data_IF_850296848925
#
_entry.id   IF_850296848925
#
_cell.length_a   1.000
_cell.length_b   1.000
_cell.length_c   1.000
_cell.angle_alpha   90.00
_cell.angle_beta   90.00
_cell.angle_gamma   90.00
#
_symmetry.space_group_name_H-M   'P 1'
#
loop_
_entity.id
_entity.type
_entity.pdbx_description
1 polymer ?
#
# COMPACT_ATOMS: atom_id res chain seq x y z
N UNK A 1 -31.25 25.54 -28.94
CA UNK A 1 -31.45 24.15 -28.42
C UNK A 1 -30.07 23.61 -29.07
N UNK A 2 -29.31 22.93 -28.13
CA UNK A 2 -27.84 22.02 -28.28
C UNK A 2 -28.17 20.96 -26.95
N UNK A 3 -28.61 19.82 -26.92
CA UNK A 3 -28.60 19.48 -26.11
C UNK A 3 -27.64 18.24 -25.71
N UNK A 4 -26.51 18.40 -25.93
CA UNK A 4 -25.20 17.34 -25.92
C UNK A 4 -24.06 18.27 -25.13
N UNK A 5 -24.15 19.02 -23.85
CA UNK A 5 -23.41 19.11 -22.79
C UNK A 5 -23.79 18.15 -21.12
N UNK A 6 -24.01 16.99 -21.67
CA UNK A 6 -23.93 15.91 -20.93
C UNK A 6 -22.57 16.15 -20.20
N UNK A 7 -22.21 16.62 -18.63
CA UNK A 7 -21.25 16.60 -17.94
C UNK A 7 -21.20 15.45 -17.76
N UNK A 8 -19.41 14.95 -18.58
CA UNK A 8 -18.59 13.95 -17.79
C UNK A 8 -18.51 13.56 -16.63
N UNK A 9 -19.06 12.61 -16.00
CA UNK A 9 -18.82 12.86 -13.87
C UNK A 9 -17.29 12.75 -14.25
N UNK A 10 -17.07 13.73 -13.76
CA UNK A 10 -15.50 13.77 -12.86
C UNK A 10 -15.46 12.92 -11.89
N UNK A 11 -15.07 12.07 -12.14
CA UNK A 11 -15.04 10.35 -11.58
C UNK A 11 -14.02 11.41 -10.52
N UNK A 12 -14.46 11.67 -8.83
CA UNK A 12 -13.30 12.09 -7.82
C UNK A 12 -12.24 11.39 -8.06
N UNK A 13 -11.26 12.30 -7.56
CA UNK A 13 -9.87 12.11 -7.89
C UNK A 13 -9.53 11.07 -6.42
N UNK A 14 -9.55 9.66 -6.59
CA UNK A 14 -9.08 9.02 -5.56
C UNK A 14 -8.86 9.08 -4.78
N UNK A 15 -8.64 9.17 -3.46
CA UNK A 15 -7.67 9.57 -2.34
C UNK A 15 -6.88 8.78 -2.41
N UNK A 16 -5.76 9.23 -2.46
CA UNK A 16 -4.16 8.60 -2.50
C UNK A 16 -3.95 7.82 -1.22
N UNK A 17 -3.43 6.34 -1.68
CA UNK A 17 -3.27 6.18 -0.10
C UNK A 17 -2.54 6.55 0.43
N UNK A 18 -2.06 5.70 1.85
CA UNK A 18 -1.06 6.45 2.60
C UNK A 18 0.07 5.49 2.40
N UNK A 19 1.25 6.02 2.75
CA UNK A 19 2.68 5.20 2.63
C UNK A 19 3.19 5.08 3.61
N UNK A 20 3.70 4.28 3.71
CA UNK A 20 4.54 4.03 5.20
C UNK A 20 5.59 3.52 4.71
N UNK A 21 7.01 4.04 4.88
CA UNK A 21 8.46 3.08 5.18
C UNK A 21 8.70 2.70 6.67
N UNK A 22 8.90 1.81 6.20
CA UNK A 22 10.20 1.20 7.78
C UNK A 22 11.06 0.65 6.99
N UNK A 23 12.49 1.48 8.04
CA UNK A 23 13.38 1.28 7.85
C UNK A 23 14.49 0.80 8.79
N UNK A 24 15.72 0.37 8.87
CA UNK A 24 16.66 0.44 9.79
C UNK A 24 18.24 0.23 9.30
N UNK A 25 19.29 0.88 10.08
CA UNK A 25 20.85 0.70 9.96
C UNK A 25 21.38 0.02 9.91
N UNK A 26 20.45 -1.58 10.38
CA UNK A 26 21.19 -2.57 10.71
C UNK A 26 20.55 -4.20 10.27
N UNK A 27 20.97 -4.89 9.98
CA UNK A 27 20.44 -6.66 9.76
C UNK A 27 20.07 -6.68 11.23
N UNK A 28 18.49 -7.46 10.63
CA UNK A 28 18.16 -8.70 11.93
C UNK A 28 17.51 -7.93 12.69
N UNK A 29 16.97 -6.13 12.39
CA UNK A 29 16.17 -5.50 14.02
C UNK A 29 14.83 -6.30 13.39
N UNK A 30 14.21 -6.96 12.86
CA UNK A 30 12.75 -7.35 12.98
C UNK A 30 12.06 -6.52 12.01
N UNK A 31 12.29 -5.54 10.81
CA UNK A 31 11.36 -4.97 10.30
C UNK A 31 10.43 -5.79 9.07
N UNK A 32 11.15 -6.85 9.17
CA UNK A 32 9.80 -8.18 7.91
C UNK A 32 8.70 -8.08 8.89
N UNK A 33 9.03 -8.51 10.35
CA UNK A 33 8.19 -9.19 10.91
C UNK A 33 7.33 -7.89 11.41
N UNK A 34 7.67 -6.24 11.81
CA UNK A 34 6.41 -5.27 12.05
C UNK A 34 5.87 -4.71 10.59
N UNK A 35 6.60 -5.52 9.52
CA UNK A 35 5.64 -5.04 7.95
C UNK A 35 4.68 -5.72 8.20
N UNK A 36 4.86 -7.27 8.23
CA UNK A 36 4.18 -8.24 7.99
C UNK A 36 2.66 -8.24 9.34
N UNK A 37 3.18 -7.63 10.47
CA UNK A 37 1.85 -7.29 11.41
C UNK A 37 1.04 -6.36 11.54
N UNK A 38 1.95 -5.13 11.20
CA UNK A 38 0.93 -3.93 10.76
C UNK A 38 0.36 -4.03 9.37
N UNK A 39 0.65 -4.93 8.35
CA UNK A 39 -0.48 -5.28 7.19
C UNK A 39 -1.40 -6.30 7.63
N UNK A 40 -1.22 -7.03 8.04
CA UNK A 40 -2.35 -7.95 8.89
C UNK A 40 -3.40 -6.87 10.09
N UNK A 41 -2.88 -6.32 11.06
CA UNK A 41 -3.41 -5.18 11.58
C UNK A 41 -4.18 -4.78 10.99
N UNK A 42 -3.99 -3.85 9.78
CA UNK A 42 -4.60 -3.31 8.30
C UNK A 42 -5.69 -4.05 8.15
N UNK A 43 -5.37 -5.03 7.50
CA UNK A 43 -6.00 -5.98 6.79
C UNK A 43 -7.69 -6.27 7.59
N UNK A 44 -7.15 -6.52 9.05
CA UNK A 44 -8.14 -6.93 10.00
C UNK A 44 -9.08 -5.44 10.12
N UNK A 45 -9.02 -4.33 10.01
CA UNK A 45 -9.74 -3.11 9.83
C UNK A 45 -9.87 -2.68 8.58
N UNK A 46 -10.30 -3.65 7.77
CA UNK A 46 -10.26 -3.53 6.45
C UNK A 46 -10.27 -2.45 5.23
N UNK A 47 -9.17 -2.64 5.77
CA UNK A 47 -8.01 -1.33 4.59
C UNK A 47 -7.87 -2.54 3.73
N UNK A 48 -7.92 -1.85 2.51
CA UNK A 48 -7.03 -2.44 1.33
C UNK A 48 -5.59 -2.39 1.60
N UNK A 49 -4.34 -3.12 1.79
CA UNK A 49 -2.87 -3.33 1.89
C UNK A 49 -2.08 -3.83 0.63
N UNK A 50 -1.22 -2.90 0.82
CA UNK A 50 0.07 -3.76 -0.69
C UNK A 50 1.11 -3.57 0.28
N UNK A 51 1.84 -4.48 0.69
CA UNK A 51 3.73 -4.42 1.27
C UNK A 51 4.23 -4.94 -0.23
N UNK A 52 5.42 -3.40 0.24
CA UNK A 52 6.73 -4.16 -0.96
C UNK A 52 7.51 -4.17 -0.02
N UNK A 53 8.12 -4.95 -0.65
CA UNK A 53 9.50 -4.90 -0.04
C UNK A 53 10.52 -4.18 -0.66
N UNK A 54 11.33 -3.36 -0.38
CA UNK A 54 12.39 -2.72 -1.01
C UNK A 54 14.05 -3.60 -0.74
N UNK A 55 13.90 -4.37 -0.09
CA UNK A 55 15.47 -5.21 -0.12
C UNK A 55 15.99 -5.71 -1.27
N UNK A 56 16.79 -5.00 -2.39
CA UNK A 56 17.20 -5.62 -3.87
C UNK A 56 18.07 -6.28 -3.95
N UNK A 57 17.94 -6.85 -2.62
CA UNK A 57 19.56 -7.02 -2.80
C UNK A 57 19.42 -8.51 -2.29
N UNK A 58 19.01 -9.25 -1.63
CA UNK A 58 19.26 -10.71 -1.05
C UNK A 58 17.58 -10.81 -0.64
N UNK A 59 17.15 -11.95 -1.67
CA UNK A 59 16.11 -12.96 -1.28
C UNK A 59 14.70 -12.59 -0.22
N UNK A 60 13.48 -13.24 -0.84
CA UNK A 60 12.44 -13.43 -0.29
C UNK A 60 11.64 -12.87 0.29
N UNK A 61 10.59 -12.10 -0.54
CA UNK A 61 8.84 -11.77 0.30
C UNK A 61 7.86 -12.66 -0.96
N UNK A 62 7.64 -13.43 -0.67
CA UNK A 62 6.55 -13.60 -1.27
C UNK A 62 5.43 -12.30 -1.34
N UNK A 63 4.98 -12.76 -2.36
CA UNK A 63 3.46 -11.69 -2.16
C UNK A 63 2.19 -11.61 -1.25
N UNK A 64 2.07 -11.54 -0.64
CA UNK A 64 1.04 -12.18 0.68
C UNK A 64 -0.24 -11.12 -0.04
N UNK A 65 -1.18 -11.77 -0.41
CA UNK A 65 -2.27 -11.14 -0.80
C UNK A 65 -3.23 -11.14 -0.10
#
# INVERSE_FOLDING_TARGET
>A
HDPERAGVPRTGRAAAPRVIAVTSGKGGVGKTNIVANLGYAFTRLGKKVLILDADLGLGNLDVLL
#
